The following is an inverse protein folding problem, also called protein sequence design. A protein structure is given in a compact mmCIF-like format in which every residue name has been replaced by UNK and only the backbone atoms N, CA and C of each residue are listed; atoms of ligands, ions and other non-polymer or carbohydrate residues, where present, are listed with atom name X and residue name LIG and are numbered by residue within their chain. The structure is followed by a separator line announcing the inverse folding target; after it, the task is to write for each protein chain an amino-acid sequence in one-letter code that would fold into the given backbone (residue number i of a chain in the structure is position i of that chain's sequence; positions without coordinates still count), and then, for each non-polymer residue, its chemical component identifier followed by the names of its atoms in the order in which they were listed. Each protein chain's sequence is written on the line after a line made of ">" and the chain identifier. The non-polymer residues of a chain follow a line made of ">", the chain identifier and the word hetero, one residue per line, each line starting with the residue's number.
data_IF_010657747958
#
_entry.id   IF_010657747958
#
_cell.length_a   1.000
_cell.length_b   1.000
_cell.length_c   1.000
_cell.angle_alpha   90.00
_cell.angle_beta   90.00
_cell.angle_gamma   90.00
#
_symmetry.space_group_name_H-M   'P 1'
#
loop_
_entity.id
_entity.type
_entity.pdbx_description
1 polymer ?
#
# COMPACT_ATOMS: atom_id res chain seq x y z
N UNK A 1 -6.80 -25.99 -35.53
CA UNK A 1 -6.65 -26.47 -34.55
C UNK A 1 -7.21 -26.73 -33.20
N UNK A 2 -6.27 -27.48 -32.64
CA UNK A 2 -7.86 -28.27 -31.26
C UNK A 2 -7.98 -27.13 -30.16
N UNK A 3 -8.75 -27.23 -29.45
CA UNK A 3 -8.74 -26.62 -28.18
C UNK A 3 -7.56 -26.57 -27.27
N UNK A 4 -7.07 -28.21 -27.20
CA UNK A 4 -5.77 -27.99 -26.65
C UNK A 4 -4.11 -27.25 -27.05
N UNK A 5 -4.22 -27.30 -28.73
CA UNK A 5 -3.30 -26.94 -28.82
C UNK A 5 -3.42 -25.09 -28.41
N UNK A 6 -4.48 -24.93 -28.53
CA UNK A 6 -4.63 -23.02 -28.04
C UNK A 6 -3.75 -23.39 -26.89
N UNK A 7 -4.20 -23.72 -26.11
CA UNK A 7 -4.05 -23.74 -24.42
C UNK A 7 -2.74 -24.23 -24.11
N UNK A 8 -1.90 -24.80 -25.09
CA UNK A 8 -0.45 -25.37 -25.38
C UNK A 8 0.44 -23.95 -25.65
N UNK A 9 -0.30 -23.18 -27.18
CA UNK A 9 0.02 -22.03 -27.78
C UNK A 9 0.02 -20.76 -26.74
N UNK A 10 -0.68 -20.96 -25.86
CA UNK A 10 -1.28 -19.50 -24.73
C UNK A 10 -0.06 -19.59 -23.50
N UNK A 11 0.08 -20.51 -22.77
CA UNK A 11 0.71 -21.00 -22.07
C UNK A 11 2.57 -20.65 -22.58
N UNK A 12 2.72 -21.24 -23.44
CA UNK A 12 4.39 -21.05 -24.54
C UNK A 12 4.17 -19.21 -24.52
N UNK A 13 3.35 -18.66 -25.06
CA UNK A 13 3.23 -17.18 -25.33
C UNK A 13 3.58 -16.26 -23.77
N UNK A 14 2.68 -17.02 -23.25
CA UNK A 14 3.13 -16.15 -21.81
C UNK A 14 3.80 -16.82 -20.82
N UNK A 15 4.68 -17.84 -20.86
CA UNK A 15 6.04 -17.64 -20.61
C UNK A 15 7.39 -17.11 -21.09
N UNK A 16 6.97 -17.03 -22.92
CA UNK A 16 7.77 -15.77 -23.76
C UNK A 16 7.79 -14.69 -23.14
N UNK A 17 6.39 -14.23 -22.84
CA UNK A 17 6.61 -12.74 -23.05
C UNK A 17 7.54 -12.26 -21.33
N UNK A 18 7.52 -13.28 -20.13
CA UNK A 18 8.09 -13.66 -19.31
C UNK A 18 10.02 -13.63 -19.03
N UNK A 19 9.90 -14.15 -20.34
CA UNK A 19 11.21 -14.71 -20.44
C UNK A 19 11.95 -14.21 -22.22
N UNK A 20 11.89 -12.93 -22.06
CA UNK A 20 12.02 -12.88 -23.64
C UNK A 20 13.20 -13.19 -24.79
N UNK A 21 14.37 -13.18 -23.93
CA UNK A 21 15.88 -13.55 -24.82
C UNK A 21 15.64 -15.01 -24.48
N UNK A 22 15.28 -16.15 -23.68
CA UNK A 22 15.09 -17.34 -23.98
C UNK A 22 13.95 -17.96 -25.07
N UNK A 23 13.26 -17.16 -24.95
CA UNK A 23 12.11 -17.32 -25.43
C UNK A 23 12.35 -16.64 -27.44
N UNK A 24 13.17 -15.64 -27.37
CA UNK A 24 13.42 -15.68 -28.92
C UNK A 24 13.85 -16.85 -29.25
N UNK A 25 15.39 -17.25 -28.43
CA UNK A 25 15.99 -18.77 -28.38
C UNK A 25 15.11 -20.20 -29.02
N UNK A 26 14.26 -20.03 -28.17
CA UNK A 26 13.79 -21.43 -28.11
C UNK A 26 12.17 -21.17 -28.95
N UNK A 27 11.78 -20.18 -29.11
CA UNK A 27 10.29 -20.12 -29.55
C UNK A 27 10.18 -19.24 -30.94
N UNK A 28 11.27 -19.05 -31.44
CA UNK A 28 11.35 -17.62 -32.32
C UNK A 28 9.98 -17.55 -33.47
N UNK A 29 9.09 -18.57 -33.46
CA UNK A 29 7.79 -18.31 -34.14
C UNK A 29 6.73 -18.02 -33.26
N UNK A 30 6.63 -18.29 -31.99
CA UNK A 30 5.95 -17.81 -31.52
C UNK A 30 6.14 -15.94 -30.90
N UNK A 31 7.39 -16.28 -31.09
CA UNK A 31 7.65 -14.49 -30.80
C UNK A 31 7.48 -13.48 -31.88
N UNK A 32 7.56 -14.18 -32.99
CA UNK A 32 7.74 -13.16 -34.15
C UNK A 32 5.84 -12.85 -34.56
N UNK A 33 4.86 -14.10 -33.71
CA UNK A 33 3.64 -13.59 -34.23
C UNK A 33 3.21 -12.79 -32.70
N UNK A 34 3.71 -12.94 -31.80
CA UNK A 34 3.64 -11.51 -30.91
C UNK A 34 4.11 -10.37 -31.54
N UNK A 35 5.11 -10.26 -32.05
CA UNK A 35 5.55 -8.98 -32.39
C UNK A 35 5.03 -8.47 -33.69
N UNK A 36 4.42 -9.49 -34.63
CA UNK A 36 3.35 -9.62 -35.44
C UNK A 36 2.11 -8.97 -34.87
N UNK A 37 1.39 -9.33 -34.00
CA UNK A 37 -0.17 -9.19 -33.35
C UNK A 37 0.58 -7.52 -32.72
N UNK A 38 1.80 -7.16 -32.15
CA UNK A 38 1.76 -5.98 -31.45
C UNK A 38 1.83 -5.08 -32.68
N UNK A 39 2.34 -5.26 -33.83
CA UNK A 39 2.80 -4.62 -35.22
C UNK A 39 1.33 -4.00 -36.10
N UNK A 40 0.42 -5.62 -35.77
CA UNK A 40 -1.22 -5.43 -35.99
C UNK A 40 -2.05 -4.74 -35.85
N UNK A 41 -1.81 -4.12 -34.05
CA UNK A 41 -2.87 -3.47 -33.27
C UNK A 41 -3.33 -2.44 -34.09
N UNK A 42 -4.23 -1.65 -34.65
CA UNK A 42 -4.46 -0.90 -35.59
C UNK A 42 -5.04 0.19 -34.77
N UNK A 43 -4.32 1.30 -34.90
CA UNK A 43 -4.82 2.74 -33.92
C UNK A 43 -6.66 2.39 -33.09
N UNK A 44 -7.87 1.74 -34.17
CA UNK A 44 -8.89 1.84 -33.92
C UNK A 44 -9.40 0.02 -33.64
N UNK A 45 -8.19 -0.89 -33.25
CA UNK A 45 -7.94 -1.77 -32.08
C UNK A 45 -7.54 -1.27 -30.42
N UNK A 46 -6.87 -0.47 -31.07
CA UNK A 46 -6.39 0.21 -29.68
C UNK A 46 -7.46 1.12 -28.68
N UNK A 47 -8.21 1.76 -29.51
CA UNK A 47 -9.36 2.71 -29.32
C UNK A 47 -10.93 1.23 -29.03
N UNK A 48 -10.62 0.38 -29.39
CA UNK A 48 -11.88 -0.70 -28.87
C UNK A 48 -11.21 -1.41 -27.76
N UNK A 49 -9.69 -1.77 -27.67
CA UNK A 49 -9.16 -2.15 -25.92
C UNK A 49 -9.60 -1.29 -24.89
N UNK A 50 -8.79 0.20 -25.19
CA UNK A 50 -9.77 0.59 -24.38
C UNK A 50 -11.21 0.98 -23.74
N UNK A 51 -11.73 1.07 -24.79
CA UNK A 51 -13.43 1.10 -24.60
C UNK A 51 -13.71 -0.22 -23.62
N UNK A 52 -13.37 -1.20 -23.86
CA UNK A 52 -13.50 -2.57 -23.76
C UNK A 52 -13.03 -2.45 -22.17
N UNK A 53 -11.54 -2.26 -21.61
CA UNK A 53 -11.22 -1.89 -20.35
C UNK A 53 -12.53 -1.37 -19.50
N UNK A 54 -13.04 -0.28 -20.45
CA UNK A 54 -14.06 0.71 -19.15
C UNK A 54 -15.33 -0.03 -19.13
N UNK A 55 -15.57 -1.05 -20.07
CA UNK A 55 -17.23 -1.43 -20.51
C UNK A 55 -16.46 -2.95 -19.14
N UNK A 56 -15.67 -3.36 -18.68
CA UNK A 56 -15.14 -4.55 -18.15
C UNK A 56 -15.52 -4.07 -16.58
N UNK A 57 -15.34 -3.07 -16.78
CA UNK A 57 -14.99 -2.14 -15.02
C UNK A 57 -16.10 -2.70 -13.84
N UNK A 58 -17.55 -2.51 -14.86
CA UNK A 58 -18.59 -2.77 -14.28
C UNK A 58 -18.96 -4.63 -13.51
N UNK A 59 -18.07 -5.06 -14.54
CA UNK A 59 -17.75 -6.50 -14.08
C UNK A 59 -16.79 -7.30 -13.54
N UNK A 60 -15.46 -6.12 -12.93
CA UNK A 60 -14.87 -6.58 -12.05
C UNK A 60 -15.13 -5.96 -10.73
N UNK A 61 -16.16 -4.97 -10.94
CA UNK A 61 -16.39 -4.05 -9.77
C UNK A 61 -17.45 -5.60 -8.97
N UNK A 62 -18.49 -6.57 -10.17
CA UNK A 62 -19.18 -6.88 -9.37
C UNK A 62 -18.65 -8.54 -9.32
N UNK A 63 -17.36 -9.10 -9.68
CA UNK A 63 -16.57 -9.73 -9.47
C UNK A 63 -15.68 -9.98 -7.73
N UNK A 64 -15.30 -8.75 -8.03
CA UNK A 64 -14.04 -8.17 -6.75
C UNK A 64 -14.84 -9.38 -5.37
N UNK A 65 -16.08 -8.81 -4.87
CA UNK A 65 -16.99 -9.12 -3.88
C UNK A 65 -16.63 -10.86 -3.38
N UNK A 66 -16.93 -11.68 -4.91
CA UNK A 66 -17.33 -13.05 -4.84
C UNK A 66 -15.95 -13.70 -4.35
N UNK A 67 -14.56 -13.28 -4.54
CA UNK A 67 -13.67 -13.14 -4.64
C UNK A 67 -12.92 -13.85 -2.71
N UNK A 68 -12.29 -15.08 -2.89
CA UNK A 68 -11.24 -14.91 -1.59
C UNK A 68 -10.64 -13.93 -1.27
N UNK A 69 -10.00 -13.59 0.07
CA UNK A 69 -9.08 -12.50 0.12
C UNK A 69 -7.98 -12.23 -0.18
N UNK A 70 -7.41 -13.65 -0.65
CA UNK A 70 -5.91 -14.11 -1.34
C UNK A 70 -6.07 -13.69 -2.97
N UNK A 71 -6.67 -14.24 -3.09
CA UNK A 71 -7.96 -14.27 -5.00
C UNK A 71 -7.94 -12.59 -5.38
N UNK A 72 -8.50 -12.11 -4.39
CA UNK A 72 -9.26 -10.86 -4.36
C UNK A 72 -7.83 -9.76 -4.51
N UNK A 73 -7.21 -10.01 -3.50
CA UNK A 73 -6.04 -8.57 -3.94
C UNK A 73 -5.21 -9.03 -4.89
N UNK A 74 -4.59 -9.81 -5.22
CA UNK A 74 -4.36 -10.68 -7.05
C UNK A 74 -4.90 -10.03 -8.17
N UNK A 75 -6.08 -9.73 -8.01
CA UNK A 75 -6.98 -9.74 -8.77
C UNK A 75 -7.08 -7.69 -8.91
N UNK A 76 -6.94 -7.47 -7.75
CA UNK A 76 -7.05 -6.13 -7.59
C UNK A 76 -5.87 -5.49 -7.95
N UNK A 77 -4.56 -6.11 -8.16
CA UNK A 77 -3.27 -5.76 -8.39
C UNK A 77 -3.88 -5.21 -9.65
N UNK A 78 -3.98 -6.43 -10.50
CA UNK A 78 -4.11 -6.93 -11.54
C UNK A 78 -4.72 -5.72 -12.67
N UNK A 79 -5.59 -5.11 -11.72
CA UNK A 79 -6.97 -4.58 -12.38
C UNK A 79 -6.36 -3.04 -12.13
N UNK A 80 -5.83 -2.73 -11.27
CA UNK A 80 -5.05 -1.37 -10.91
C UNK A 80 -3.83 -1.38 -11.78
N UNK A 81 -3.14 -2.08 -12.18
CA UNK A 81 -2.22 -2.06 -12.98
C UNK A 81 -2.63 -2.19 -14.80
N UNK A 82 -3.44 -2.76 -15.50
CA UNK A 82 -4.34 -2.40 -16.84
C UNK A 82 -4.72 -0.88 -16.96
N UNK A 83 -5.59 0.04 -16.03
CA UNK A 83 -6.09 0.76 -15.98
C UNK A 83 -4.74 1.75 -16.03
N UNK A 84 -4.10 1.81 -15.00
CA UNK A 84 -2.69 2.28 -14.66
C UNK A 84 -1.92 2.19 -16.31
N UNK A 85 -1.51 1.46 -16.91
CA UNK A 85 -0.97 1.06 -18.19
C UNK A 85 -1.93 1.83 -19.57
N UNK A 86 -3.09 1.54 -19.26
CA UNK A 86 -4.43 2.29 -20.16
C UNK A 86 -4.25 3.89 -19.99
N UNK A 87 -3.87 4.23 -18.79
CA UNK A 87 -3.86 5.99 -19.03
C UNK A 87 -2.58 6.71 -19.03
N UNK A 88 -1.25 5.91 -18.83
CA UNK A 88 0.35 6.01 -18.96
C UNK A 88 1.36 5.86 -19.69
N UNK A 89 0.43 4.64 -20.67
CA UNK A 89 1.57 4.14 -21.95
C UNK A 89 1.68 5.29 -22.76
N UNK A 90 2.69 5.25 -23.86
CA UNK A 90 3.20 5.86 -24.37
C UNK A 90 2.31 5.82 -26.63
N UNK A 91 1.05 6.40 -26.61
CA UNK A 91 0.13 5.96 -27.64
C UNK A 91 0.88 7.02 -28.88
N UNK A 92 1.20 6.33 -29.81
CA UNK A 92 1.67 7.32 -31.28
C UNK A 92 0.77 7.80 -31.78
N UNK A 93 -0.19 7.37 -31.76
CA UNK A 93 -1.57 7.51 -32.93
C UNK A 93 -2.47 8.88 -32.34
N UNK A 94 -2.83 9.82 -32.63
CA UNK A 94 -3.49 10.83 -32.53
C UNK A 94 -5.01 10.01 -32.19
N UNK A 95 -5.55 9.68 -32.95
CA UNK A 95 -7.16 8.83 -32.64
C UNK A 95 -7.22 8.49 -30.77
N UNK A 96 -5.98 7.24 -30.89
CA UNK A 96 -6.06 6.79 -29.56
C UNK A 96 -5.34 7.50 -28.19
N UNK A 97 -5.04 8.76 -28.80
CA UNK A 97 -5.01 9.86 -27.34
C UNK A 97 -5.69 10.38 -27.37
N UNK A 98 -6.55 10.97 -28.39
CA UNK A 98 -8.30 11.38 -28.39
C UNK A 98 -8.87 10.76 -27.48
N UNK A 99 -8.66 9.41 -27.68
CA UNK A 99 -9.72 8.37 -26.82
C UNK A 99 -9.53 8.27 -25.54
N UNK A 100 -8.09 8.28 -25.46
CA UNK A 100 -7.71 8.25 -23.99
C UNK A 100 -8.08 9.59 -23.23
N UNK A 101 -7.97 10.83 -23.48
CA UNK A 101 -8.21 12.06 -22.93
C UNK A 101 -9.82 12.11 -22.57
N UNK A 102 -10.51 11.66 -23.47
CA UNK A 102 -11.76 11.95 -23.74
C UNK A 102 -12.46 10.93 -22.34
N UNK A 103 -11.91 9.77 -22.37
CA UNK A 103 -12.11 8.65 -21.67
C UNK A 103 -11.68 8.86 -20.07
N UNK A 104 -10.26 9.69 -19.63
CA UNK A 104 -9.64 9.64 -18.68
C UNK A 104 -10.42 9.85 -17.15
N UNK A 105 -11.92 10.31 -17.24
CA UNK A 105 -12.47 11.02 -15.90
C UNK A 105 -13.17 9.34 -15.65
N UNK A 106 -13.21 8.57 -16.87
CA UNK A 106 -13.76 7.15 -16.25
C UNK A 106 -12.08 6.61 -15.66
N UNK A 107 -11.82 6.07 -16.34
CA UNK A 107 -10.21 5.48 -16.12
C UNK A 107 -9.73 6.25 -14.69
N UNK A 108 -10.05 7.55 -14.04
CA UNK A 108 -9.67 7.73 -12.63
C UNK A 108 -10.55 7.47 -11.78
N UNK A 109 -11.90 7.90 -11.96
CA UNK A 109 -12.46 7.14 -11.38
C UNK A 109 -12.63 5.27 -10.85
N UNK A 110 -12.37 4.94 -11.80
CA UNK A 110 -12.10 3.61 -11.50
C UNK A 110 -11.08 2.93 -10.87
N UNK A 111 -9.99 3.72 -11.16
CA UNK A 111 -8.71 3.27 -10.51
C UNK A 111 -8.48 3.73 -9.05
N UNK A 112 -9.48 5.06 -8.17
CA UNK A 112 -9.58 5.35 -7.06
C UNK A 112 -10.61 4.55 -6.35
N UNK A 113 -11.88 3.88 -7.18
CA UNK A 113 -12.30 3.21 -6.62
C UNK A 113 -12.06 1.47 -6.31
N UNK A 114 -10.57 0.84 -7.04
CA UNK A 114 -9.50 -0.26 -7.12
C UNK A 114 -9.06 0.21 -6.14
N UNK A 115 -8.15 1.10 -5.58
CA UNK A 115 -7.26 1.90 -4.77
C UNK A 115 -7.80 1.78 -3.47
N UNK A 116 -9.39 1.93 -3.63
CA UNK A 116 -10.02 2.19 -2.19
C UNK A 116 -10.27 0.77 -2.16
N UNK A 117 -10.45 -0.21 -2.78
CA UNK A 117 -10.90 -1.69 -2.76
C UNK A 117 -9.43 -2.52 -2.38
N UNK A 118 -8.18 -2.28 -2.28
CA UNK A 118 -7.15 -2.60 -2.20
C UNK A 118 -6.49 -2.47 -0.73
N UNK A 119 -6.70 -1.41 -0.48
CA UNK A 119 -6.36 -0.74 0.79
C UNK A 119 -7.50 -1.15 1.73
N UNK A 120 -8.06 -1.85 1.47
CA UNK A 120 -9.23 -2.49 2.49
C UNK A 120 -8.50 -3.90 2.67
N UNK A 121 -7.75 -4.31 1.94
CA UNK A 121 -6.77 -5.62 1.44
C UNK A 121 -5.46 -5.63 2.18
N UNK A 122 -5.16 -4.52 1.59
CA UNK A 122 -3.75 -3.97 2.49
C UNK A 122 -3.69 -4.11 4.03
N UNK A 123 -3.20 -5.14 4.75
CA UNK A 123 -2.63 -5.91 5.96
C UNK A 123 -2.62 -4.21 6.79
N UNK A 124 -2.73 -3.65 7.01
CA UNK A 124 -2.00 -2.77 8.34
C UNK A 124 -1.85 -3.47 9.34
N UNK A 125 -0.42 -2.78 9.28
CA UNK A 125 0.81 -3.16 9.77
C UNK A 125 1.40 -2.29 11.34
N UNK A 126 1.27 -2.32 12.52
CA UNK A 126 2.51 -1.52 13.25
C UNK A 126 3.43 -1.30 12.71
N UNK A 127 4.47 -0.44 13.51
CA UNK A 127 5.22 0.82 13.13
C UNK A 127 6.59 -0.37 12.82
N UNK A 128 7.35 -0.05 11.86
CA UNK A 128 8.64 -0.48 11.36
C UNK A 128 9.70 0.41 11.78
N UNK A 129 10.23 -0.02 12.65
CA UNK A 129 11.58 -0.12 13.50
C UNK A 129 12.88 0.33 12.38
N UNK A 130 13.71 1.47 12.32
CA UNK A 130 14.65 1.71 11.23
C UNK A 130 16.03 1.55 12.13
N UNK A 131 16.35 1.42 12.83
CA UNK A 131 17.70 1.89 13.82
C UNK A 131 18.05 0.27 14.37
N UNK A 132 18.19 0.49 15.57
CA UNK A 132 18.77 -0.74 16.44
C UNK A 132 17.66 -1.13 16.97
N UNK A 133 16.93 -1.86 16.85
CA UNK A 133 15.73 -2.46 17.34
C UNK A 133 15.82 -3.29 18.70
N UNK A 134 17.14 -3.60 18.60
CA UNK A 134 16.77 -4.59 19.88
C UNK A 134 17.61 -4.04 20.99
N UNK A 135 18.30 -3.00 20.91
CA UNK A 135 18.59 -2.24 22.08
C UNK A 135 17.82 -1.09 22.33
N UNK A 136 17.32 -0.24 20.97
CA UNK A 136 16.40 0.99 21.60
C UNK A 136 15.31 0.89 22.34
N UNK A 137 14.40 0.03 21.28
CA UNK A 137 13.17 -0.54 21.91
C UNK A 137 13.04 -1.03 23.36
N UNK A 138 13.88 -2.09 24.03
CA UNK A 138 14.35 -2.07 24.99
C UNK A 138 14.13 -0.88 26.35
N UNK A 139 14.92 -0.01 25.67
CA UNK A 139 15.38 1.32 26.64
C UNK A 139 14.67 2.24 27.08
N UNK A 140 13.89 2.27 25.16
CA UNK A 140 12.82 3.31 25.51
C UNK A 140 11.15 2.45 26.47
N UNK A 141 10.87 1.48 26.02
CA UNK A 141 10.27 0.62 27.14
C UNK A 141 10.18 0.97 28.54
N UNK A 142 11.77 0.81 28.92
CA UNK A 142 11.99 0.89 30.22
C UNK A 142 11.65 1.90 31.11
N UNK A 143 11.92 3.03 29.73
CA UNK A 143 11.86 4.73 30.32
C UNK A 143 10.21 4.84 30.53
N UNK A 144 9.62 4.18 29.39
CA UNK A 144 8.33 4.76 29.50
C UNK A 144 7.35 3.95 30.37
N UNK A 145 8.05 2.84 30.92
CA UNK A 145 7.31 2.14 32.39
C UNK A 145 7.50 3.14 33.58
N UNK A 146 9.14 3.35 33.74
CA UNK A 146 9.33 4.04 34.97
C UNK A 146 8.91 5.08 35.07
N UNK A 147 8.11 5.99 33.77
CA UNK A 147 7.67 7.24 33.91
C UNK A 147 6.27 7.10 34.07
N UNK A 148 5.49 6.24 34.45
CA UNK A 148 4.31 5.65 34.51
C UNK A 148 3.39 6.23 33.32
N UNK A 149 4.21 6.10 32.13
CA UNK A 149 3.29 6.42 30.47
C UNK A 149 2.74 5.06 30.08
N UNK A 150 3.22 3.91 29.93
CA UNK A 150 2.31 3.05 29.71
C UNK A 150 1.67 1.76 30.94
N UNK A 151 0.83 1.14 31.12
CA UNK A 151 0.27 0.05 31.93
C UNK A 151 1.51 -0.64 32.40
N UNK A 152 1.52 -1.47 33.45
CA UNK A 152 2.76 -1.74 34.52
C UNK A 152 2.54 -3.45 34.24
N UNK A 153 1.36 -3.89 33.47
CA UNK A 153 1.09 -5.04 32.79
C UNK A 153 1.52 -5.66 31.26
N UNK A 154 2.01 -4.00 30.82
CA UNK A 154 2.87 -4.11 29.34
C UNK A 154 3.61 -5.23 29.30
N UNK A 155 4.00 -5.83 28.64
CA UNK A 155 5.24 -6.57 28.60
C UNK A 155 6.18 -6.26 27.50
N UNK A 156 7.41 -6.17 27.41
CA UNK A 156 8.32 -5.82 26.39
C UNK A 156 8.11 -6.49 25.37
N UNK A 157 7.75 -7.48 25.33
CA UNK A 157 7.27 -8.20 23.63
C UNK A 157 6.31 -7.64 23.27
N UNK A 158 5.27 -6.94 23.40
CA UNK A 158 3.67 -6.64 23.79
C UNK A 158 4.15 -5.25 23.05
N UNK A 159 5.29 -4.63 23.72
CA UNK A 159 5.69 -3.07 22.73
C UNK A 159 6.40 -3.04 22.06
N UNK A 160 7.75 -4.11 22.18
CA UNK A 160 8.30 -4.76 20.79
C UNK A 160 7.44 -4.67 18.91
N UNK A 161 6.52 -5.75 19.77
CA UNK A 161 5.58 -5.61 18.76
C UNK A 161 4.84 -4.68 17.80
N UNK A 162 4.74 -3.86 18.48
CA UNK A 162 3.63 -2.76 18.03
C UNK A 162 5.08 -1.64 17.11
N UNK A 163 6.05 -2.16 17.22
CA UNK A 163 7.24 -1.13 16.03
C UNK A 163 7.93 -2.25 15.13
N UNK A 164 7.79 -3.37 15.13
CA UNK A 164 8.10 -4.74 14.34
C UNK A 164 7.44 -4.93 13.12
N UNK A 165 6.86 -3.99 12.71
CA UNK A 165 5.96 -4.20 11.34
C UNK A 165 4.92 -5.34 11.45
N UNK A 166 4.23 -5.77 12.19
CA UNK A 166 3.63 -6.82 12.59
C UNK A 166 2.09 -6.87 11.87
N UNK A 167 1.64 -7.27 11.90
CA UNK A 167 -0.22 -7.59 10.99
C UNK A 167 -1.03 -7.31 12.19
N UNK A 168 -1.68 -5.95 11.85
CA UNK A 168 -2.29 -4.98 13.02
C UNK A 168 -3.53 -6.66 13.73
N UNK A 169 -3.69 -7.42 13.33
CA UNK A 169 -4.55 -8.93 13.89
C UNK A 169 -3.72 -9.40 15.03
N UNK A 170 -2.23 -9.17 14.58
CA UNK A 170 -1.44 -10.14 16.03
C UNK A 170 -0.67 -8.85 16.76
N UNK A 171 -1.33 -7.68 16.77
CA UNK A 171 -0.85 -6.52 17.66
C UNK A 171 -1.92 -6.18 19.05
N UNK A 172 -1.58 -6.62 20.19
CA UNK A 172 -2.01 -6.26 21.25
C UNK A 172 -1.61 -4.95 21.59
N UNK A 173 -2.75 -3.70 21.21
CA UNK A 173 -2.20 -2.31 21.85
C UNK A 173 -1.56 -2.05 23.09
N UNK A 174 -0.52 -1.33 22.80
CA UNK A 174 -0.45 -0.83 24.04
C UNK A 174 -0.98 -0.16 25.00
N UNK A 175 -1.22 -0.18 26.15
CA UNK A 175 -2.23 0.30 27.25
C UNK A 175 -1.62 1.53 27.53
N UNK A 176 -1.88 2.55 27.22
CA UNK A 176 -1.35 3.95 27.20
C UNK A 176 -1.56 4.63 28.65
N UNK A 177 -1.13 5.20 29.38
CA UNK A 177 -1.82 5.72 30.57
C UNK A 177 -1.35 7.00 31.05
N UNK A 178 -0.41 7.63 30.53
CA UNK A 178 -0.10 8.55 30.31
C UNK A 178 -0.85 9.96 29.93
N UNK A 179 -0.34 11.02 29.68
CA UNK A 179 -1.73 12.37 28.87
C UNK A 179 -1.52 11.78 27.60
N UNK A 180 -2.83 12.11 26.65
CA UNK A 180 -3.04 12.12 25.14
C UNK A 180 -1.87 12.49 24.58
N UNK A 181 -2.17 13.65 24.91
CA UNK A 181 -1.00 15.18 24.17
C UNK A 181 0.32 14.49 23.79
N UNK A 182 0.54 14.12 25.48
CA UNK A 182 2.09 13.10 24.92
C UNK A 182 2.37 12.12 24.58
N UNK A 183 1.05 11.00 24.46
CA UNK A 183 0.97 10.33 23.20
C UNK A 183 1.57 10.73 22.12
N UNK A 184 0.65 11.88 21.60
CA UNK A 184 0.63 12.17 20.35
C UNK A 184 1.74 13.19 19.73
N UNK A 185 2.65 13.28 21.00
CA UNK A 185 4.14 13.98 21.02
C UNK A 185 5.00 12.87 20.92
N UNK A 186 5.05 11.89 21.50
CA UNK A 186 5.74 10.55 21.40
C UNK A 186 6.00 10.03 20.25
N UNK A 187 4.68 10.21 19.50
CA UNK A 187 4.58 9.46 17.82
C UNK A 187 5.05 10.42 16.99
N UNK A 188 5.14 11.86 17.80
CA UNK A 188 5.38 12.52 16.26
C UNK A 188 6.98 12.59 16.40
N UNK A 189 7.71 12.25 17.71
CA UNK A 189 9.46 12.19 18.22
C UNK A 189 9.65 10.99 17.65
N UNK A 190 9.13 10.07 17.47
CA UNK A 190 9.42 9.15 16.88
C UNK A 190 9.70 9.62 15.18
N UNK A 191 8.74 10.20 14.82
CA UNK A 191 9.31 10.18 13.35
C UNK A 191 9.99 11.54 12.88
N UNK A 192 10.44 12.47 14.00
CA UNK A 192 11.17 13.46 13.89
C UNK A 192 12.83 12.87 13.63
N UNK A 193 12.81 12.01 14.50
CA UNK A 193 13.85 11.37 14.81
C UNK A 193 14.22 10.33 14.43
N UNK A 194 13.51 9.98 12.89
CA UNK A 194 13.65 9.24 11.79
C UNK A 194 13.62 7.49 12.43
N UNK A 195 12.99 7.50 14.04
CA UNK A 195 12.81 6.05 14.30
C UNK A 195 11.77 5.10 13.95
N UNK A 196 11.19 5.13 13.10
CA UNK A 196 9.50 4.79 12.11
C UNK A 196 9.51 5.70 11.19
N UNK A 197 9.33 4.27 9.90
CA UNK A 197 9.47 4.74 8.49
C UNK A 197 8.16 5.67 8.27
N UNK A 198 8.88 6.72 7.35
CA UNK A 198 8.04 7.69 6.75
C UNK A 198 7.14 6.85 6.08
N UNK A 199 5.72 7.15 7.19
CA UNK A 199 4.30 6.63 5.72
C UNK A 199 3.18 8.10 6.07
N UNK A 200 2.36 8.51 5.37
CA UNK A 200 1.60 9.03 5.83
C UNK A 200 0.45 8.53 6.51
N UNK A 201 0.47 7.56 7.66
CA UNK A 201 -0.27 6.97 8.71
C UNK A 201 -0.17 6.35 9.39
N UNK A 202 1.20 7.40 9.97
CA UNK A 202 1.55 7.32 11.37
C UNK A 202 0.23 7.68 12.52
N UNK A 203 -0.24 8.17 11.73
CA UNK A 203 -1.66 8.20 13.13
C UNK A 203 -2.71 7.57 13.12
N UNK A 204 -2.86 6.43 11.78
CA UNK A 204 -3.84 5.32 11.75
C UNK A 204 -2.86 4.10 12.38
N UNK A 205 -1.60 4.18 12.23
CA UNK A 205 -0.79 3.25 12.36
C UNK A 205 -1.06 3.04 14.49
N UNK A 206 -0.90 4.28 14.91
CA UNK A 206 -0.84 4.70 16.67
C UNK A 206 -2.31 4.37 16.77
N UNK A 207 -3.51 3.88 16.38
CA UNK A 207 -4.60 3.69 16.85
C UNK A 207 -4.55 1.88 16.66
N UNK A 208 -3.57 1.23 15.72
CA UNK A 208 -3.39 0.00 16.02
C UNK A 208 -2.89 -0.38 17.29
N UNK A 209 -1.94 0.48 17.70
CA UNK A 209 -0.72 -0.16 18.11
C UNK A 209 -0.94 0.73 19.90
N UNK A 210 -2.11 1.71 20.00
CA UNK A 210 -1.97 2.14 21.69
C UNK A 210 -3.63 2.05 21.85
N UNK A 211 -3.94 2.05 22.96
CA UNK A 211 -5.46 2.34 23.16
C UNK A 211 -5.39 4.13 23.56
N UNK A 212 -6.90 4.37 23.17
CA UNK A 212 -7.69 5.09 23.21
C UNK A 212 -6.46 6.64 22.31
N UNK A 213 -6.03 6.06 21.34
CA UNK A 213 -4.80 6.74 20.12
C UNK A 213 -5.57 7.57 18.94
N UNK A 214 -7.17 7.86 19.13
CA UNK A 214 -7.85 8.63 18.24
C UNK A 214 -7.42 10.73 19.00
N UNK A 215 -7.85 11.33 17.94
CA UNK A 215 -7.68 12.39 17.22
C UNK A 215 -5.97 12.78 17.84
N UNK A 216 -4.88 11.95 17.37
CA UNK A 216 -3.53 12.28 17.80
C UNK A 216 -3.11 13.60 16.66
N UNK A 217 -3.86 13.39 15.86
CA UNK A 217 -3.15 14.79 14.76
C UNK A 217 -3.65 15.95 14.98
N UNK A 218 -4.49 16.19 15.34
CA UNK A 218 -5.76 17.12 16.16
C UNK A 218 -4.59 17.97 17.28
N UNK A 219 -4.40 16.71 18.40
CA UNK A 219 -3.23 17.27 19.66
C UNK A 219 -2.30 17.49 19.15
N UNK A 220 -1.38 17.44 18.10
CA UNK A 220 -0.10 17.32 17.32
C UNK A 220 -0.33 19.11 17.11
N UNK A 221 -1.25 19.53 16.07
CA UNK A 221 -1.77 20.88 15.78
C UNK A 221 -1.80 21.73 16.51
N UNK A 222 -3.04 21.07 18.09
CA UNK A 222 -3.03 21.88 19.34
C UNK A 222 -1.57 22.26 20.30
N UNK A 223 -0.81 21.40 20.20
CA UNK A 223 0.22 21.37 21.15
C UNK A 223 1.35 22.09 20.28
N UNK A 224 1.14 21.94 19.29
CA UNK A 224 2.29 23.11 18.17
C UNK A 224 1.35 24.67 18.16
N UNK A 225 0.86 24.96 18.51
CA UNK A 225 0.08 26.38 18.66
C UNK A 225 0.65 27.10 19.71
N UNK A 226 0.31 26.24 20.77
CA UNK A 226 1.28 26.69 22.03
C UNK A 226 2.74 27.35 22.19
N UNK A 227 2.20 28.74 23.48
CA UNK A 227 3.76 29.29 22.91
C UNK A 227 4.95 27.99 23.64
N UNK A 228 5.19 27.33 23.98
CA UNK A 228 6.12 26.26 23.88
C UNK A 228 6.36 25.55 22.82
N UNK A 229 5.15 25.24 21.73
CA UNK A 229 5.28 24.56 20.84
C UNK A 229 5.13 22.79 20.81
N UNK A 230 5.34 22.45 22.41
CA UNK A 230 5.39 21.30 23.24
C UNK A 230 4.27 21.24 24.27
N UNK A 231 3.88 20.00 24.61
CA UNK A 231 3.15 19.55 25.46
C UNK A 231 4.03 19.67 27.13
N UNK A 232 2.99 19.43 28.34
CA UNK A 232 2.92 19.48 29.50
C UNK A 232 3.98 18.52 29.82
N UNK A 233 5.30 18.20 30.43
CA UNK A 233 6.10 16.73 30.64
C UNK A 233 6.52 16.56 29.09
N UNK A 234 6.75 17.10 28.26
CA UNK A 234 7.56 16.71 26.94
C UNK A 234 8.97 16.20 27.06
N UNK A 235 9.50 16.72 28.37
CA UNK A 235 11.02 16.62 28.18
C UNK A 235 11.09 14.94 29.15
N UNK A 236 10.17 14.23 29.48
CA UNK A 236 10.19 13.31 29.54
C UNK A 236 10.27 12.22 28.21
N UNK A 237 9.71 12.75 26.78
CA UNK A 237 9.84 12.07 25.21
C UNK A 237 11.33 12.56 25.06
N UNK A 238 11.86 14.10 24.99
CA UNK A 238 12.95 14.11 24.78
C UNK A 238 14.12 13.28 24.94
N UNK A 239 14.10 12.85 26.20
CA UNK A 239 15.14 12.07 26.77
C UNK A 239 14.90 10.70 25.98
N UNK A 240 14.14 10.34 25.81
CA UNK A 240 13.84 9.28 24.73
C UNK A 240 15.38 8.76 23.33
N UNK A 241 15.43 9.77 22.98
CA UNK A 241 16.41 10.09 21.73
C UNK A 241 17.59 10.62 21.55
#
# INVERSE_FOLDING_TARGET
>A
MTENDKHRYWAIAEWVMDNPEEGLKQFPEVVKNLETAIEKVTPHQEVQIINNIIDMFTKWAKELPLLLPKARKKKLEQYIDIVWMTMYMKYEDEIVIQEIKKQMPYLEEELSYLQAEYSKLSKKTSYEWIANPDKELPAIYNNLKVNELICPKTTQEQFINAFSKREATTIKPIQWIGKKNLLAYFIDSLFENNKISSTSRIWATAIICFTDAKNLAQLKENYRGNKQGKPKEFSIIDRLF
#
